data_IF_363006532366
#
_entry.id   IF_363006532366
#
_cell.length_a   1.000
_cell.length_b   1.000
_cell.length_c   1.000
_cell.angle_alpha   90.00
_cell.angle_beta   90.00
_cell.angle_gamma   90.00
#
_symmetry.space_group_name_H-M   'P 1'
#
loop_
_entity.id
_entity.type
_entity.pdbx_description
1 polymer ?
#
# COMPACT_ATOMS: atom_id res chain seq x y z
N UNK A 1 -5.91 17.52 -28.46
CA UNK A 1 -5.43 17.38 -27.48
C UNK A 1 -4.06 18.05 -27.01
N UNK A 2 -4.47 19.24 -26.53
CA UNK A 2 -3.19 20.06 -26.62
C UNK A 2 -2.39 20.00 -24.69
N UNK A 3 -2.66 18.73 -24.78
CA UNK A 3 -1.71 18.65 -23.16
C UNK A 3 -2.21 19.13 -22.12
N UNK A 4 -3.48 19.62 -22.34
CA UNK A 4 -4.06 20.56 -20.90
C UNK A 4 -5.03 19.45 -20.40
N UNK A 5 -5.73 20.23 -19.26
CA UNK A 5 -7.13 19.54 -18.79
C UNK A 5 -7.44 20.90 -17.69
N UNK A 6 -8.68 20.39 -16.85
CA UNK A 6 -9.09 21.07 -15.99
C UNK A 6 -9.54 20.44 -14.35
N UNK A 7 -9.20 21.28 -13.64
CA UNK A 7 -9.17 21.06 -12.10
C UNK A 7 -11.13 21.38 -11.74
N UNK A 8 -11.70 20.82 -10.70
CA UNK A 8 -12.44 20.87 -10.20
C UNK A 8 -13.26 21.98 -10.26
N UNK A 9 -12.52 23.10 -10.03
CA UNK A 9 -13.03 24.36 -10.18
C UNK A 9 -13.02 24.69 -11.37
N UNK A 10 -12.76 24.40 -12.44
CA UNK A 10 -13.00 24.84 -14.02
C UNK A 10 -11.51 25.31 -14.62
N UNK A 11 -10.58 25.58 -13.50
CA UNK A 11 -8.77 26.04 -14.41
C UNK A 11 -8.44 25.02 -14.67
N UNK A 12 -7.92 25.71 -16.09
CA UNK A 12 -7.47 25.00 -17.16
C UNK A 12 -6.00 25.11 -16.70
N UNK A 13 -5.21 23.80 -16.38
CA UNK A 13 -3.78 23.58 -16.08
C UNK A 13 -3.12 22.53 -17.12
N UNK A 14 -1.80 22.53 -17.71
CA UNK A 14 -0.85 21.51 -17.97
C UNK A 14 -1.10 20.10 -17.43
N UNK A 15 -1.74 18.85 -18.14
CA UNK A 15 -1.31 17.50 -17.03
C UNK A 15 -0.06 17.29 -16.74
N UNK A 16 0.95 18.19 -17.21
CA UNK A 16 2.18 17.82 -16.61
C UNK A 16 2.10 18.70 -15.40
N UNK A 17 1.54 19.47 -14.77
CA UNK A 17 1.20 20.14 -13.40
C UNK A 17 1.46 19.19 -11.89
N UNK A 18 2.20 19.79 -11.11
CA UNK A 18 2.18 18.60 -10.20
C UNK A 18 1.53 18.19 -9.19
N UNK A 19 -0.02 18.99 -9.58
CA UNK A 19 -1.46 18.97 -8.59
C UNK A 19 -1.81 17.51 -9.16
N UNK A 20 -2.11 17.53 -11.36
CA UNK A 20 -2.41 16.29 -12.05
C UNK A 20 -1.19 14.82 -11.05
N UNK A 21 0.02 15.11 -11.15
CA UNK A 21 0.72 14.16 -10.62
C UNK A 21 0.34 13.31 -9.09
N UNK A 22 -0.23 14.49 -8.23
CA UNK A 22 -0.17 14.39 -6.77
C UNK A 22 -1.92 13.05 -7.06
N UNK A 23 -2.49 13.78 -7.71
CA UNK A 23 -4.14 13.06 -7.83
C UNK A 23 -4.32 12.15 -8.79
N UNK A 24 -3.15 11.62 -9.81
CA UNK A 24 -2.87 10.82 -10.43
C UNK A 24 -2.19 9.62 -9.33
N UNK A 25 -1.56 9.82 -8.63
CA UNK A 25 -0.96 8.76 -7.79
C UNK A 25 -1.52 8.50 -6.21
N UNK A 26 -2.83 9.14 -6.10
CA UNK A 26 -3.83 8.98 -5.34
C UNK A 26 -4.55 8.24 -5.90
N UNK A 27 -4.93 8.14 -7.02
CA UNK A 27 -5.48 7.10 -7.93
C UNK A 27 -4.95 6.30 -8.32
N UNK A 28 -3.43 5.79 -8.12
CA UNK A 28 -2.46 4.59 -8.51
C UNK A 28 -2.63 3.62 -7.06
N UNK A 29 -2.84 4.24 -5.88
CA UNK A 29 -2.98 3.63 -4.89
C UNK A 29 -4.04 3.32 -4.88
N UNK A 30 -5.27 3.90 -5.18
CA UNK A 30 -6.34 3.09 -5.17
C UNK A 30 -6.71 2.21 -6.02
N UNK A 31 -6.12 2.00 -7.20
CA UNK A 31 -6.00 1.09 -8.20
C UNK A 31 -5.25 -0.46 -7.07
N UNK A 32 -4.07 0.24 -6.50
CA UNK A 32 -3.02 -1.21 -5.91
C UNK A 32 -4.06 -1.58 -4.28
N UNK A 33 -4.81 -0.95 -3.97
CA UNK A 33 -5.84 -1.49 -3.09
C UNK A 33 -6.83 -2.60 -3.28
N UNK A 34 -7.68 -2.30 -4.63
CA UNK A 34 -7.98 -2.80 -5.43
C UNK A 34 -7.31 -4.18 -5.84
N UNK A 35 -6.11 -4.36 -6.34
CA UNK A 35 -5.12 -5.36 -6.16
C UNK A 35 -5.51 -6.25 -4.89
N UNK A 36 -5.18 -5.61 -3.48
CA UNK A 36 -5.08 -6.41 -2.32
C UNK A 36 -6.20 -7.08 -2.59
N UNK A 37 -7.02 -6.79 -2.78
CA UNK A 37 -8.60 -7.05 -2.57
C UNK A 37 -8.78 -8.32 -3.41
N UNK A 38 -8.12 -8.11 -4.73
CA UNK A 38 -8.10 -9.09 -5.45
C UNK A 38 -7.57 -10.67 -5.19
N UNK A 39 -6.38 -10.11 -4.58
CA UNK A 39 -5.34 -11.05 -3.81
C UNK A 39 -5.75 -11.94 -2.77
N UNK A 40 -6.70 -11.01 -1.85
CA UNK A 40 -7.26 -11.58 -0.48
C UNK A 40 -8.07 -12.59 -1.74
N UNK A 41 -9.10 -12.13 -1.94
CA UNK A 41 -10.29 -12.96 -2.75
C UNK A 41 -9.39 -14.28 -3.55
N UNK A 42 -8.65 -14.98 -3.36
CA UNK A 42 -8.04 -15.97 -4.35
C UNK A 42 -7.22 -16.51 -3.28
N UNK A 43 -7.36 -16.10 -2.18
CA UNK A 43 -6.45 -17.00 -0.97
C UNK A 43 -7.26 -18.64 -0.89
N UNK A 44 -6.24 -19.33 -1.35
CA UNK A 44 -7.37 -20.77 -0.98
C UNK A 44 -8.32 -21.20 0.07
N UNK A 45 -9.29 -21.60 0.07
CA UNK A 45 -9.73 -22.14 1.46
C UNK A 45 -8.87 -23.34 1.83
N UNK A 46 -8.47 -23.59 3.20
CA UNK A 46 -7.26 -24.64 3.67
C UNK A 46 -8.77 -25.65 4.39
N UNK A 47 -7.92 -26.62 3.73
CA UNK A 47 -9.23 -28.07 4.12
C UNK A 47 -9.23 -28.63 5.60
N UNK A 48 -8.50 -27.91 6.17
CA UNK A 48 -8.40 -28.16 8.05
C UNK A 48 -9.27 -26.88 8.65
N UNK A 49 -10.30 -27.53 9.34
CA UNK A 49 -10.96 -26.37 10.13
C UNK A 49 -10.71 -25.19 10.66
N UNK A 50 -9.18 -25.16 11.17
CA UNK A 50 -8.76 -24.20 11.29
C UNK A 50 -8.25 -23.15 10.92
N UNK A 51 -7.43 -23.33 9.39
CA UNK A 51 -6.81 -22.71 8.65
C UNK A 51 -7.94 -21.62 7.80
N UNK A 52 -9.37 -22.61 7.21
CA UNK A 52 -10.46 -22.09 6.61
C UNK A 52 -10.85 -20.53 7.54
N UNK A 53 -11.08 -20.74 8.40
CA UNK A 53 -11.70 -19.40 9.36
C UNK A 53 -10.91 -18.68 9.73
N UNK A 54 -9.36 -18.85 9.55
CA UNK A 54 -8.53 -18.05 9.87
C UNK A 54 -8.31 -17.45 8.60
N UNK A 55 -7.86 -17.81 7.34
CA UNK A 55 -8.96 -17.35 6.37
C UNK A 55 -9.94 -16.05 5.81
N UNK A 56 -10.83 -16.86 6.12
CA UNK A 56 -12.05 -15.76 5.88
C UNK A 56 -12.35 -15.08 6.84
N UNK A 57 -11.53 -14.97 8.10
CA UNK A 57 -11.43 -13.60 8.85
C UNK A 57 -10.86 -13.00 8.61
N UNK A 58 -9.52 -13.02 7.78
CA UNK A 58 -8.51 -12.21 7.18
C UNK A 58 -9.21 -11.46 6.21
N UNK A 59 -9.76 -12.19 5.08
CA UNK A 59 -10.78 -11.66 3.83
C UNK A 59 -12.03 -10.77 4.30
N UNK A 60 -12.49 -10.83 5.52
CA UNK A 60 -13.66 -10.34 6.11
C UNK A 60 -13.05 -8.99 6.52
N UNK A 61 -12.03 -8.53 7.46
CA UNK A 61 -11.42 -7.51 7.85
C UNK A 61 -10.59 -6.95 6.72
N UNK A 62 -9.98 -7.41 5.80
CA UNK A 62 -9.49 -6.81 4.76
C UNK A 62 -10.58 -6.38 3.51
N UNK A 63 -11.57 -6.68 3.49
CA UNK A 63 -12.74 -6.50 2.60
C UNK A 63 -13.12 -5.03 3.08
N UNK A 64 -13.23 -4.75 4.87
CA UNK A 64 -14.58 -3.88 5.68
C UNK A 64 -12.66 -2.96 5.62
N UNK A 65 -11.80 -2.90 5.37
CA UNK A 65 -10.56 -1.74 5.96
C UNK A 65 -10.30 -1.25 5.05
N UNK A 66 -9.99 -1.80 3.86
CA UNK A 66 -9.90 -1.49 2.80
C UNK A 66 -10.97 -0.97 1.18
N UNK A 67 -11.67 -1.29 1.48
CA UNK A 67 -12.92 -0.75 1.15
C UNK A 67 -13.09 0.62 1.69
N UNK A 68 -13.12 0.65 2.98
CA UNK A 68 -13.30 1.73 3.36
C UNK A 68 -11.82 3.13 3.29
N UNK A 69 -11.14 2.27 3.34
CA UNK A 69 -9.68 3.17 2.25
C UNK A 69 -10.04 3.57 0.76
N UNK A 70 -10.49 2.72 -0.36
CA UNK A 70 -10.48 3.26 -1.14
C UNK A 70 -11.85 4.28 -1.12
N UNK A 71 -12.64 4.58 -0.12
CA UNK A 71 -13.83 5.73 -0.27
C UNK A 71 -12.86 7.05 0.31
N UNK A 72 -12.27 6.91 1.00
CA UNK A 72 -11.11 7.72 1.50
C UNK A 72 -10.33 8.03 0.80
N UNK A 73 -9.57 7.50 0.24
CA UNK A 73 -8.66 8.33 -1.19
C UNK A 73 -9.33 8.57 -2.48
N UNK A 74 -10.53 8.52 -2.44
CA UNK A 74 -11.62 8.98 -3.46
C UNK A 74 -11.87 10.41 -2.97
N UNK A 75 -12.13 10.59 -1.83
CA UNK A 75 -12.41 12.04 -1.27
C UNK A 75 -11.71 12.48 -1.02
N UNK A 76 -9.90 12.10 -0.64
CA UNK A 76 -8.59 12.84 -0.57
C UNK A 76 -8.14 12.96 -2.08
N UNK A 77 -8.59 12.34 -2.73
CA UNK A 77 -8.15 12.55 -4.83
C UNK A 77 -9.00 13.85 -4.94
N UNK A 78 -10.00 14.30 -4.39
CA UNK A 78 -11.32 15.03 -5.00
C UNK A 78 -10.88 16.10 -3.94
N UNK A 79 -10.12 16.31 -2.80
CA UNK A 79 -9.47 17.41 -1.84
C UNK A 79 -8.27 17.49 -2.93
N UNK A 80 -7.31 16.92 -2.83
CA UNK A 80 -6.00 16.68 -3.91
C UNK A 80 -6.32 17.55 -4.97
N UNK A 81 -7.67 17.41 -5.72
CA UNK A 81 -7.61 18.32 -7.12
C UNK A 81 -8.20 20.01 -6.63
N UNK A 82 -8.45 20.34 -5.63
CA UNK A 82 -8.73 21.56 -5.47
C UNK A 82 -7.86 22.34 -4.67
N UNK A 83 -7.21 23.75 -4.67
CA UNK A 83 -6.71 24.49 -4.08
C UNK A 83 -7.60 24.82 -2.47
N UNK A 84 -6.80 24.81 -1.12
CA UNK A 84 -7.93 24.21 0.01
C UNK A 84 -8.80 26.20 0.22
N UNK A 85 -8.47 26.88 -0.45
CA UNK A 85 -8.74 28.13 -0.29
C UNK A 85 -10.65 28.19 -1.30
N UNK A 86 -10.15 26.89 -2.34
CA UNK A 86 -11.65 27.15 -3.20
C UNK A 86 -12.51 25.73 -3.40
N UNK A 87 -12.31 25.11 -2.15
CA UNK A 87 -13.11 23.77 -1.33
C UNK A 87 -14.15 24.26 -1.75
N UNK A 88 -14.59 23.12 -2.55
CA UNK A 88 -16.75 23.72 -2.43
C UNK A 88 -17.04 22.96 -0.74
N UNK A 89 -18.23 23.62 -0.68
CA UNK A 89 -18.93 23.57 1.00
C UNK A 89 -19.60 22.27 1.46
N UNK A 90 -19.85 21.91 0.29
CA UNK A 90 -20.31 20.07 0.54
C UNK A 90 -19.49 19.19 0.49
N UNK A 91 -18.25 19.37 -0.07
CA UNK A 91 -17.25 18.28 -0.16
C UNK A 91 -16.66 17.82 1.12
N UNK A 92 -17.09 16.82 1.54
CA UNK A 92 -16.19 15.88 2.56
C UNK A 92 -14.97 16.28 2.97
N UNK A 93 -14.52 16.68 3.64
CA UNK A 93 -12.65 16.13 3.59
C UNK A 93 -11.95 15.29 4.51
N UNK A 94 -10.83 14.73 4.34
CA UNK A 94 -10.24 13.82 5.21
C UNK A 94 -10.18 14.51 6.42
N UNK A 95 -10.76 13.92 7.85
CA UNK A 95 -10.54 14.62 9.10
C UNK A 95 -9.47 13.97 10.18
N UNK A 96 -9.10 15.04 11.48
CA UNK A 96 -8.26 13.69 11.95
C UNK A 96 -9.25 12.72 12.71
N UNK A 97 -10.36 12.58 12.50
CA UNK A 97 -11.03 11.28 13.04
C UNK A 97 -10.78 10.04 12.04
N UNK A 98 -10.23 10.35 10.70
CA UNK A 98 -10.13 9.07 10.13
C UNK A 98 -8.44 8.86 9.94
N UNK A 99 -7.88 9.79 10.59
CA UNK A 99 -6.33 9.32 11.18
C UNK A 99 -5.58 8.85 12.43
N UNK A 100 -7.14 9.06 13.09
CA UNK A 100 -7.24 8.11 14.25
C UNK A 100 -7.54 6.90 14.45
N UNK A 101 -8.56 6.74 13.36
CA UNK A 101 -9.16 5.15 13.18
C UNK A 101 -7.77 4.63 12.53
N UNK A 102 -7.08 5.27 11.82
CA UNK A 102 -5.88 4.25 11.13
C UNK A 102 -4.89 3.97 12.24
N UNK A 103 -4.68 5.15 13.32
CA UNK A 103 -3.42 4.70 14.86
C UNK A 103 -4.32 3.54 15.49
N UNK A 104 -5.72 3.56 16.11
CA UNK A 104 -6.55 2.56 16.63
C UNK A 104 -6.20 0.75 16.24
N UNK A 105 -6.67 1.09 14.36
CA UNK A 105 -6.06 -0.19 13.90
C UNK A 105 -4.92 -0.57 13.93
N UNK A 106 -3.61 0.01 13.46
CA UNK A 106 -2.53 -0.18 13.93
C UNK A 106 -2.11 -1.06 15.52
N UNK A 107 -2.77 -0.21 16.15
CA UNK A 107 -2.62 -0.64 17.68
C UNK A 107 -3.26 -2.27 17.94
N UNK A 108 -4.37 -2.51 17.67
CA UNK A 108 -5.17 -3.88 17.72
C UNK A 108 -4.34 -4.53 16.99
N UNK A 109 -3.82 -4.55 15.70
CA UNK A 109 -3.08 -5.57 15.11
C UNK A 109 -1.71 -5.68 15.61
N UNK A 110 -1.10 -4.87 16.11
CA UNK A 110 0.12 -5.14 16.87
C UNK A 110 0.14 -5.84 18.00
N UNK A 111 -0.66 -5.93 18.92
CA UNK A 111 -1.15 -6.66 20.41
C UNK A 111 -1.28 -8.13 19.25
N UNK A 112 -1.20 -8.57 17.64
CA UNK A 112 -1.03 -10.06 17.72
C UNK A 112 -0.25 -9.92 16.37
N UNK A 113 0.93 -9.17 16.65
CA UNK A 113 2.07 -9.47 15.92
C UNK A 113 2.93 -9.61 16.45
N UNK A 114 4.00 -10.10 16.56
CA UNK A 114 5.41 -10.21 17.07
C UNK A 114 6.44 -9.12 16.73
N UNK A 115 7.15 -8.70 17.74
CA UNK A 115 8.32 -7.90 17.81
C UNK A 115 9.30 -7.83 16.60
N UNK A 116 9.58 -6.65 16.21
CA UNK A 116 10.49 -6.80 14.66
C UNK A 116 11.63 -7.32 15.32
N UNK A 117 12.21 -8.14 15.08
CA UNK A 117 13.83 -8.68 14.97
C UNK A 117 14.61 -8.29 13.88
N UNK A 118 14.53 -7.83 12.65
CA UNK A 118 15.15 -7.14 11.46
C UNK A 118 13.96 -6.56 10.88
N UNK A 119 14.68 -6.11 9.56
CA UNK A 119 13.61 -5.30 8.59
C UNK A 119 13.23 -6.57 7.74
N UNK A 120 11.87 -6.45 7.32
CA UNK A 120 11.46 -7.21 6.44
C UNK A 120 11.59 -6.79 5.10
N UNK A 121 11.91 -8.32 3.87
CA UNK A 121 11.74 -7.79 2.59
C UNK A 121 10.19 -7.96 1.88
N UNK A 122 10.10 -6.67 1.49
CA UNK A 122 8.62 -6.78 0.75
C UNK A 122 8.07 -7.69 -0.22
N UNK A 123 7.62 -9.37 0.56
CA UNK A 123 7.42 -10.29 0.07
C UNK A 123 6.24 -10.68 0.22
N UNK A 124 5.60 -12.18 0.06
CA UNK A 124 4.23 -12.51 0.79
C UNK A 124 3.76 -13.43 -0.60
N UNK A 125 2.91 -14.13 0.46
CA UNK A 125 2.13 -14.92 -1.08
C UNK A 125 0.65 -14.38 -1.17
N UNK A 126 0.89 -13.27 -1.74
CA UNK A 126 -0.36 -12.62 -2.44
C UNK A 126 -0.88 -11.29 -1.79
N UNK A 127 -1.86 -10.75 -0.77
CA UNK A 127 -2.33 -9.78 -0.20
C UNK A 127 -1.05 -8.99 0.59
N UNK A 128 -0.25 -9.55 0.98
CA UNK A 128 1.22 -9.34 1.48
C UNK A 128 1.88 -8.87 1.23
N UNK A 129 2.39 -8.77 -0.32
CA UNK A 129 2.97 -8.56 -1.45
C UNK A 129 2.83 -7.42 -1.81
N UNK A 130 1.02 -7.47 -2.32
CA UNK A 130 0.32 -6.23 -2.89
C UNK A 130 0.00 -5.02 -1.59
N UNK A 131 0.06 -5.52 -0.25
CA UNK A 131 0.37 -4.27 0.81
C UNK A 131 1.40 -3.33 1.10
N UNK A 132 3.12 -4.44 0.76
CA UNK A 132 3.54 -3.60 0.48
C UNK A 132 4.23 -3.01 -0.53
N UNK A 133 3.79 -3.26 -1.88
CA UNK A 133 3.45 -2.55 -3.07
C UNK A 133 2.21 -1.16 -2.73
N UNK A 134 1.41 -1.28 -2.42
CA UNK A 134 0.71 -0.10 -1.59
C UNK A 134 1.37 1.29 -0.91
N UNK A 135 1.90 0.42 0.15
CA UNK A 135 2.88 1.43 1.45
C UNK A 135 4.07 1.86 0.30
N UNK A 136 4.64 1.48 -0.85
CA UNK A 136 5.33 2.42 -1.16
C UNK A 136 5.07 3.12 -2.04
N UNK A 137 3.89 3.24 -2.68
CA UNK A 137 2.86 4.17 -3.50
C UNK A 137 2.26 5.09 -2.41
N UNK A 138 1.84 4.74 -1.43
CA UNK A 138 1.69 5.95 -0.38
C UNK A 138 2.26 6.51 0.17
N UNK A 139 3.79 6.37 0.14
CA UNK A 139 5.16 6.81 0.60
C UNK A 139 5.59 7.50 -1.06
N UNK A 140 5.10 7.43 -1.84
CA UNK A 140 4.90 8.14 -3.21
C UNK A 140 4.35 9.48 -3.19
N UNK A 141 2.88 9.26 -2.91
CA UNK A 141 1.92 10.33 -2.81
C UNK A 141 2.48 11.08 -1.59
N UNK A 142 2.99 10.95 -0.57
CA UNK A 142 3.55 11.78 0.61
C UNK A 142 4.22 12.61 0.03
N UNK A 143 5.43 12.08 -0.32
CA UNK A 143 6.35 12.69 -1.17
C UNK A 143 5.63 13.74 -2.63
N UNK A 144 5.05 13.49 -3.52
CA UNK A 144 4.50 14.41 -3.95
C UNK A 144 3.38 15.56 -3.37
N UNK A 145 3.23 15.11 -2.13
CA UNK A 145 2.01 16.12 -1.66
C UNK A 145 3.11 17.79 -1.12
N UNK A 146 4.69 17.08 -0.72
CA UNK A 146 4.82 17.90 0.10
C UNK A 146 6.09 18.89 -1.17
N UNK A 147 6.07 17.97 -2.79
CA UNK A 147 6.85 18.81 -3.51
C UNK A 147 5.67 19.66 -3.87
N UNK A 148 4.30 19.59 -3.95
CA UNK A 148 3.23 20.52 -3.99
C UNK A 148 3.39 21.71 -3.68
N UNK A 149 3.28 21.05 -1.75
CA UNK A 149 3.63 22.23 -1.12
C UNK A 149 4.73 23.46 -1.42
N UNK A 150 5.84 22.60 -1.39
CA UNK A 150 7.05 23.27 -2.49
C UNK A 150 7.16 23.92 -2.99
N UNK A 151 6.41 23.84 -4.07
CA UNK A 151 6.06 24.85 -5.16
C UNK A 151 5.23 25.46 -5.09
N UNK A 152 3.67 25.35 -4.69
CA UNK A 152 2.57 26.32 -4.56
C UNK A 152 2.37 27.26 -3.53
N UNK A 153 3.10 26.59 -2.24
CA UNK A 153 3.07 27.40 -0.90
C UNK A 153 2.52 26.31 0.30
N UNK A 154 2.83 26.78 1.22
CA UNK A 154 2.26 26.00 2.00
C UNK A 154 0.74 25.61 2.66
N UNK A 155 0.22 27.06 2.03
CA UNK A 155 -1.50 26.90 1.98
C UNK A 155 -1.92 26.06 0.81
N UNK A 156 -1.46 25.11 -0.18
CA UNK A 156 -1.38 24.95 -0.88
C UNK A 156 -2.35 22.90 -1.00
N UNK A 157 -1.92 22.45 0.79
CA UNK A 157 -2.56 21.20 0.86
C UNK A 157 -2.58 21.32 2.11
N UNK A 158 -3.75 21.18 2.91
CA UNK A 158 -4.29 21.01 4.53
C UNK A 158 -3.11 20.14 5.01
N UNK A 159 -2.50 20.67 6.27
CA UNK A 159 -1.67 19.74 7.37
C UNK A 159 -2.65 18.27 7.36
N UNK A 160 -4.03 17.96 7.34
CA UNK A 160 -4.40 16.79 7.81
C UNK A 160 -4.40 15.90 6.67
N UNK A 161 -4.17 16.23 5.23
CA UNK A 161 -3.65 15.39 4.29
C UNK A 161 -2.69 14.68 4.51
N UNK A 162 -1.38 15.81 4.85
CA UNK A 162 -0.25 15.13 5.31
C UNK A 162 0.09 14.15 6.40
N UNK A 163 -0.68 14.30 7.75
CA UNK A 163 -1.01 13.28 8.43
C UNK A 163 -1.50 12.31 7.96
N UNK A 164 -2.61 12.00 7.41
CA UNK A 164 -3.12 10.63 7.20
C UNK A 164 -2.53 10.05 5.70
N UNK A 165 -1.91 10.72 5.16
CA UNK A 165 -0.60 9.79 4.10
C UNK A 165 0.41 9.58 5.24
N UNK A 166 1.16 10.04 5.92
CA UNK A 166 2.04 9.27 6.84
C UNK A 166 1.73 8.27 7.73
N UNK A 167 0.49 8.52 8.19
CA UNK A 167 -0.57 7.19 8.87
C UNK A 167 -0.98 5.93 7.83
N UNK A 168 -1.38 6.41 6.83
CA UNK A 168 -1.84 5.49 6.01
C UNK A 168 -0.60 4.55 5.49
N UNK A 169 0.62 4.90 5.08
CA UNK A 169 1.92 4.12 4.97
C UNK A 169 2.09 3.36 6.03
N UNK A 170 2.45 4.00 7.38
CA UNK A 170 2.29 3.32 8.38
C UNK A 170 1.54 1.50 8.61
N UNK A 171 0.40 2.32 8.43
CA UNK A 171 -0.71 1.43 8.70
C UNK A 171 -1.03 -0.25 8.05
N UNK A 172 -0.48 0.55 6.47
CA UNK A 172 -0.25 -0.42 5.34
C UNK A 172 0.39 -1.35 5.85
N UNK A 173 1.89 -0.98 6.23
CA UNK A 173 3.10 -2.40 7.01
C UNK A 173 2.53 -2.50 7.81
N UNK A 174 1.88 -2.49 8.93
CA UNK A 174 1.26 -2.96 9.84
C UNK A 174 0.52 -4.37 9.34
N UNK A 175 -0.61 -3.75 8.71
CA UNK A 175 -1.82 -4.58 8.01
C UNK A 175 -1.02 -5.46 7.69
N UNK A 176 -0.50 -5.54 6.61
CA UNK A 176 0.50 -6.30 5.70
C UNK A 176 1.36 -7.36 6.66
N UNK A 177 1.69 -7.30 7.68
CA UNK A 177 2.26 -8.06 8.86
C UNK A 177 1.13 -8.88 9.66
N UNK A 178 0.25 -7.86 10.13
CA UNK A 178 -0.62 -9.03 10.89
C UNK A 178 -1.19 -9.72 9.83
N UNK A 179 -1.75 -9.60 8.22
CA UNK A 179 -2.66 -10.36 7.25
C UNK A 179 -1.00 -11.89 7.31
N UNK A 180 0.26 -11.64 7.04
CA UNK A 180 1.30 -12.46 6.97
C UNK A 180 0.77 -13.53 8.60
N UNK A 181 0.87 -12.62 9.60
CA UNK A 181 0.92 -13.61 10.93
C UNK A 181 -0.46 -14.24 10.74
N UNK A 182 -1.58 -13.73 10.32
CA UNK A 182 -3.13 -13.96 10.45
C UNK A 182 -3.32 -15.56 9.41
N UNK A 183 -2.45 -15.57 8.46
CA UNK A 183 -2.36 -16.83 7.97
C UNK A 183 -1.25 -17.83 8.23
N UNK A 184 -0.73 -17.58 9.37
CA UNK A 184 0.62 -18.62 9.31
C UNK A 184 1.30 -18.50 8.75
N UNK A 185 2.02 -17.45 7.57
CA UNK A 185 3.36 -17.42 7.17
C UNK A 185 4.02 -16.72 7.93
N UNK A 186 5.62 -16.41 7.42
CA UNK A 186 7.01 -15.83 8.15
C UNK A 186 7.32 -15.18 7.41
N UNK A 187 7.66 -14.04 7.75
CA UNK A 187 7.81 -12.65 7.41
C UNK A 187 9.50 -12.98 6.67
N UNK A 188 9.34 -12.44 5.52
CA UNK A 188 10.84 -12.45 4.92
C UNK A 188 11.99 -11.81 5.16
N UNK A 189 12.36 -12.33 6.17
CA UNK A 189 13.82 -10.90 7.16
C UNK A 189 14.52 -10.57 6.04
N UNK A 190 15.37 -9.68 6.38
CA UNK A 190 16.51 -8.89 5.72
C UNK A 190 17.85 -9.46 6.15
N UNK A 191 18.83 -9.77 5.50
CA UNK A 191 20.17 -10.60 5.62
C UNK A 191 20.87 -9.36 5.24
N UNK A 192 21.84 -8.82 5.53
CA UNK A 192 23.29 -7.96 5.38
C UNK A 192 24.18 -8.74 4.70
N UNK A 193 24.94 -8.49 3.33
CA UNK A 193 25.73 -8.98 3.03
C UNK A 193 26.78 -9.61 3.55
N UNK A 194 27.00 -8.94 4.22
CA UNK A 194 27.92 -9.62 5.77
C UNK A 194 27.76 -10.62 6.56
N UNK A 195 26.43 -11.34 6.37
CA UNK A 195 25.90 -12.38 7.37
C UNK A 195 25.45 -13.17 6.10
N UNK A 196 25.26 -12.80 4.79
CA UNK A 196 25.14 -14.05 4.31
C UNK A 196 26.23 -14.22 3.49
N UNK A 197 26.59 -16.23 3.37
CA UNK A 197 27.47 -16.70 2.32
C UNK A 197 27.86 -16.65 1.10
N UNK A 198 28.41 -16.49 0.75
CA UNK A 198 28.92 -16.18 -0.78
C UNK A 198 27.64 -17.08 -1.40
N UNK A 199 26.83 -16.88 -2.23
CA UNK A 199 25.54 -17.36 -3.01
C UNK A 199 26.83 -18.11 -4.00
N UNK A 200 27.38 -19.07 -3.55
CA UNK A 200 28.15 -20.33 -4.90
C UNK A 200 27.18 -21.03 -5.16
N UNK A 201 27.42 -20.78 -6.76
CA UNK A 201 26.45 -22.17 -7.49
C UNK A 201 25.21 -21.83 -7.60
N UNK A 202 24.89 -20.94 -7.61
CA UNK A 202 23.65 -20.67 -8.53
C UNK A 202 23.69 -21.11 -9.85
N UNK A 203 24.45 -20.40 -10.52
CA UNK A 203 25.05 -19.96 -11.97
C UNK A 203 25.66 -21.61 -12.51
N UNK A 204 25.91 -22.49 -11.79
CA UNK A 204 26.24 -23.95 -12.23
C UNK A 204 24.90 -24.89 -11.70
N UNK A 205 23.95 -24.36 -10.93
CA UNK A 205 22.73 -25.20 -10.69
C UNK A 205 21.98 -24.85 -11.72
N UNK A 206 21.81 -23.89 -12.29
CA UNK A 206 21.12 -22.88 -13.53
C UNK A 206 21.64 -24.01 -14.93
N UNK A 207 22.42 -24.02 -14.81
CA UNK A 207 23.48 -24.76 -15.84
C UNK A 207 23.06 -25.92 -15.89
N UNK A 208 23.06 -26.58 -14.79
CA UNK A 208 22.57 -28.50 -14.22
C UNK A 208 21.40 -28.37 -15.23
N UNK A 209 20.40 -27.52 -14.66
CA UNK A 209 18.92 -27.50 -14.96
C UNK A 209 18.57 -27.44 -16.34
N UNK A 210 19.51 -27.03 -17.44
CA UNK A 210 19.36 -27.46 -18.62
C UNK A 210 20.42 -28.45 -19.23
N UNK A 211 21.00 -28.89 -19.03
CA UNK A 211 21.74 -29.79 -19.24
C UNK A 211 20.84 -31.25 -19.58
N UNK A 212 19.97 -31.78 -18.54
CA UNK A 212 19.51 -32.80 -19.00
C UNK A 212 17.92 -32.88 -18.16
N UNK A 213 17.00 -33.10 -18.97
CA UNK A 213 15.52 -33.09 -18.47
C UNK A 213 15.37 -34.12 -17.44
N UNK A 214 15.96 -34.72 -16.82
CA UNK A 214 15.78 -35.53 -15.72
C UNK A 214 16.28 -34.89 -14.41
N UNK A 215 16.80 -33.60 -14.61
CA UNK A 215 17.42 -33.53 -13.45
C UNK A 215 15.98 -32.04 -13.12
N UNK A 216 15.32 -31.51 -14.07
CA UNK A 216 14.02 -31.07 -14.03
C UNK A 216 13.09 -31.80 -13.01
N UNK A 217 13.06 -32.73 -12.66
CA UNK A 217 12.03 -33.55 -12.15
C UNK A 217 12.29 -33.42 -10.83
N UNK A 218 13.29 -33.53 -10.43
CA UNK A 218 13.67 -33.58 -8.98
C UNK A 218 14.09 -32.62 -8.05
N UNK A 219 13.67 -31.69 -8.32
CA UNK A 219 12.78 -30.15 -7.98
C UNK A 219 11.79 -30.02 -7.08
#
# INVERSE_FOLDING_TARGET
DGGETSLVDGSRRSKADLRFEVVGTCDELNAVIGLVLMESNRLPPHEDGGSRATVERVQTILSMVLTRIQNELFDLGAELACVPSELPEYMVLISEDQCNVLVGEMDAWLEHTEPLTSFILPAGHGPEAMLHLARTVARRLERAVIRLKEHEGDGSVRHTVQVYLNRLSDWLFVLGRWVTSGLGHDEALWQPLGKRGPEKGVADRIRRLYASDDDFKAL
#
